data_IF_987515431419
#
_entry.id   IF_987515431419
#
_cell.length_a   1.000
_cell.length_b   1.000
_cell.length_c   1.000
_cell.angle_alpha   90.00
_cell.angle_beta   90.00
_cell.angle_gamma   90.00
#
_symmetry.space_group_name_H-M   'P 1'
#
loop_
_entity.id
_entity.type
_entity.pdbx_description
1 polymer ?
#
# COMPACT_ATOMS: atom_id res chain seq x y z
N UNK A 1 7.46 -5.03 -20.32
CA UNK A 1 8.00 -4.40 -18.87
C UNK A 1 9.20 -4.25 -18.84
N UNK A 2 9.53 -2.87 -18.76
CA UNK A 2 11.20 -2.46 -18.59
C UNK A 2 11.82 -2.80 -17.38
N UNK A 3 12.51 -4.13 -17.08
CA UNK A 3 12.96 -3.86 -15.44
C UNK A 3 13.73 -2.65 -14.91
N UNK A 4 14.29 -1.75 -15.87
CA UNK A 4 14.41 -0.75 -15.02
C UNK A 4 13.43 0.56 -14.65
N UNK A 5 12.43 0.59 -14.96
CA UNK A 5 11.01 1.29 -14.01
C UNK A 5 10.54 0.80 -12.99
N UNK A 6 11.18 -0.20 -12.34
CA UNK A 6 10.68 -0.97 -11.55
C UNK A 6 10.39 -0.13 -10.07
N UNK A 7 8.84 -0.18 -9.79
CA UNK A 7 9.04 0.26 -7.99
C UNK A 7 8.31 -0.93 -7.36
N UNK A 8 8.59 -1.69 -6.19
CA UNK A 8 8.32 -2.52 -5.11
C UNK A 8 7.88 -2.11 -4.06
N UNK A 9 6.57 -2.50 -3.63
CA UNK A 9 6.12 -2.15 -2.48
C UNK A 9 5.34 -3.38 -1.84
N UNK A 10 5.37 -3.94 -0.28
CA UNK A 10 4.54 -4.41 0.54
C UNK A 10 3.34 -4.61 0.51
N UNK A 11 3.11 -5.56 0.83
CA UNK A 11 1.62 -5.77 1.36
C UNK A 11 1.10 -6.87 2.25
N UNK A 12 -0.68 -6.96 3.30
CA UNK A 12 -0.16 -7.92 4.59
C UNK A 12 -1.85 -8.06 4.33
N UNK A 13 -2.38 -9.22 5.00
CA UNK A 13 -3.37 -8.94 5.02
C UNK A 13 -4.10 -8.21 6.23
N UNK A 14 -5.37 -7.30 5.78
CA UNK A 14 -5.72 -6.89 6.85
C UNK A 14 -6.64 -7.07 8.01
N UNK A 15 -6.56 -6.59 8.68
CA UNK A 15 -7.32 -7.15 10.16
C UNK A 15 -8.61 -6.55 9.86
N UNK A 16 -9.65 -7.40 10.31
CA UNK A 16 -11.18 -6.99 10.56
C UNK A 16 -11.76 -5.59 10.36
N UNK A 17 -10.64 -5.19 11.40
CA UNK A 17 -11.20 -3.47 11.54
C UNK A 17 -10.39 -2.92 10.44
N UNK A 18 -9.37 -3.47 10.08
CA UNK A 18 -8.85 -2.84 8.58
C UNK A 18 -9.66 -2.59 7.60
N UNK A 19 -10.71 -3.30 7.13
CA UNK A 19 -11.42 -3.59 6.22
C UNK A 19 -11.98 -2.17 5.46
N UNK A 20 -13.17 -2.10 6.43
CA UNK A 20 -13.48 -0.75 6.20
C UNK A 20 -12.76 0.52 6.80
N UNK A 21 -11.58 0.46 7.11
CA UNK A 21 -10.97 1.86 7.22
C UNK A 21 -10.26 2.58 6.01
N UNK A 22 -10.71 3.76 6.10
CA UNK A 22 -9.96 4.39 5.01
C UNK A 22 -8.44 4.97 5.36
N UNK A 23 -8.14 4.63 6.83
CA UNK A 23 -6.61 5.05 7.04
C UNK A 23 -6.00 3.95 6.66
N UNK A 24 -6.54 2.21 6.06
CA UNK A 24 -5.67 1.46 5.76
C UNK A 24 -5.79 1.57 4.36
N UNK A 25 -4.99 1.80 3.44
CA UNK A 25 -5.16 1.44 2.10
C UNK A 25 -5.01 -0.06 1.43
N UNK A 26 -6.29 -0.47 1.10
CA UNK A 26 -6.37 -1.29 0.31
C UNK A 26 -5.56 -1.55 -1.30
N UNK A 27 -4.87 -2.77 -1.22
CA UNK A 27 -4.36 -2.88 -2.76
C UNK A 27 -5.26 -4.10 -3.33
N UNK A 28 -4.89 -4.20 -4.63
CA UNK A 28 -5.50 -5.27 -5.25
C UNK A 28 -3.91 -5.81 -6.34
N UNK A 29 -3.60 -6.78 -6.63
CA UNK A 29 -2.68 -7.36 -7.48
C UNK A 29 -3.01 -8.24 -8.28
N UNK A 30 -2.29 -8.49 -9.40
CA UNK A 30 -2.51 -9.28 -10.53
C UNK A 30 -1.73 -10.84 -10.31
N UNK A 31 -1.89 -11.70 -10.73
CA UNK A 31 -0.99 -13.05 -10.70
C UNK A 31 0.25 -12.84 -10.05
N UNK A 32 0.84 -11.76 -11.53
CA UNK A 32 2.33 -11.64 -11.45
C UNK A 32 2.78 -10.98 -10.41
N UNK A 33 2.15 -10.45 -9.57
CA UNK A 33 2.23 -9.35 -7.99
C UNK A 33 2.79 -7.90 -9.08
N UNK A 34 2.18 -7.69 -10.02
CA UNK A 34 1.45 -6.53 -10.34
C UNK A 34 0.55 -5.54 -9.98
N UNK A 35 0.49 -4.20 -9.26
CA UNK A 35 -0.45 -3.38 -8.55
C UNK A 35 -1.50 -3.34 -9.35
N UNK A 36 -2.65 -3.67 -9.43
CA UNK A 36 -3.64 -3.50 -10.24
C UNK A 36 -4.39 -1.97 -9.53
N UNK A 37 -4.85 -1.39 -8.58
CA UNK A 37 -5.07 -0.25 -7.98
C UNK A 37 -5.30 -0.36 -6.55
N UNK A 38 -4.78 1.09 -5.97
CA UNK A 38 -4.50 1.27 -4.33
C UNK A 38 -5.77 1.88 -4.30
N UNK A 39 -6.42 1.72 -2.74
CA UNK A 39 -7.93 2.73 -2.73
C UNK A 39 -8.05 2.35 -1.30
N UNK A 40 -8.42 3.77 -0.80
CA UNK A 40 -8.82 3.92 0.80
C UNK A 40 -10.17 2.83 0.76
N UNK A 41 -10.71 2.99 -0.41
CA UNK A 41 -12.07 2.04 0.02
C UNK A 41 -11.80 0.59 0.22
N UNK A 42 -12.92 -0.78 0.50
CA UNK A 42 -12.62 -2.07 0.44
C UNK A 42 -12.61 -2.02 -0.54
N UNK A 43 -11.59 -2.41 -1.66
CA UNK A 43 -11.21 -3.71 -2.91
C UNK A 43 -10.54 -5.14 -2.60
N UNK A 44 -11.37 -5.70 -2.88
CA UNK A 44 -12.31 -6.06 -4.21
C UNK A 44 -13.58 -6.09 -3.39
N UNK A 45 -14.34 -5.73 -4.24
CA UNK A 45 -16.02 -5.75 -3.52
C UNK A 45 -16.26 -7.45 -4.04
N UNK A 46 -16.81 -7.79 -2.74
CA UNK A 46 -16.55 -9.35 -2.56
C UNK A 46 -18.36 -9.73 -2.96
N UNK A 47 -18.57 -10.44 -4.26
CA UNK A 47 -19.86 -10.67 -4.29
C UNK A 47 -20.15 -11.92 -4.29
N UNK A 48 -20.09 -13.43 -3.36
CA UNK A 48 -19.96 -14.48 -3.79
C UNK A 48 -18.95 -15.02 -3.46
N UNK A 49 -18.10 -15.12 -3.59
CA UNK A 49 -16.58 -15.53 -3.32
C UNK A 49 -15.91 -14.59 -2.29
N UNK A 50 -15.17 -14.89 -1.53
CA UNK A 50 -14.73 -13.95 -0.48
C UNK A 50 -12.92 -14.16 -0.91
N UNK A 51 -12.65 -12.52 -1.15
CA UNK A 51 -11.22 -12.85 -1.57
C UNK A 51 -10.78 -11.75 0.17
N UNK A 52 -9.85 -12.11 0.60
CA UNK A 52 -9.51 -11.21 1.75
C UNK A 52 -8.57 -10.08 1.20
N UNK A 53 -9.03 -8.80 2.03
CA UNK A 53 -8.29 -7.65 1.56
C UNK A 53 -7.37 -7.57 1.96
N UNK A 54 -6.03 -6.73 1.05
CA UNK A 54 -4.57 -6.73 1.71
C UNK A 54 -4.75 -5.00 2.01
N UNK A 55 -3.81 -4.91 2.75
CA UNK A 55 -3.36 -3.68 2.93
C UNK A 55 -1.90 -3.55 2.94
N UNK A 56 -1.95 -2.32 2.20
CA UNK A 56 -0.62 -1.68 1.50
C UNK A 56 -0.05 -1.12 2.52
N UNK A 57 1.50 -1.22 2.37
CA UNK A 57 2.35 -0.96 3.33
C UNK A 57 2.98 -0.21 2.97
N UNK A 58 3.17 1.01 3.53
CA UNK A 58 4.05 2.25 2.95
C UNK A 58 5.46 2.63 2.71
N UNK A 59 5.94 1.11 2.98
CA UNK A 59 7.44 1.08 2.06
C UNK A 59 7.75 0.62 1.00
N UNK A 60 8.51 1.69 0.34
CA UNK A 60 9.11 1.24 -1.11
C UNK A 60 10.36 0.83 -1.41
N UNK A 61 10.25 0.62 -2.27
CA UNK A 61 11.97 0.08 -3.22
C UNK A 61 12.10 0.59 -4.84
N UNK A 62 12.52 1.50 -5.37
CA UNK A 62 12.34 2.50 -6.39
C UNK A 62 14.23 1.90 -7.18
N UNK A 63 13.74 1.41 -8.28
CA UNK A 63 15.03 1.73 -9.40
C UNK A 63 15.58 3.24 -9.33
N UNK A 64 16.68 3.60 -9.40
CA UNK A 64 16.69 5.26 -9.64
C UNK A 64 16.32 6.00 -10.76
N UNK A 65 16.19 5.29 -11.90
CA UNK A 65 15.29 5.95 -12.94
C UNK A 65 13.86 6.03 -13.05
N UNK A 66 13.55 4.83 -11.86
CA UNK A 66 11.93 5.06 -11.82
C UNK A 66 11.79 6.42 -10.64
N UNK A 67 12.22 6.29 -9.41
CA UNK A 67 12.41 7.58 -8.64
C UNK A 67 12.42 8.81 -9.10
N UNK A 68 13.45 9.08 -10.00
CA UNK A 68 13.46 10.49 -10.90
C UNK A 68 12.25 10.55 -11.85
N UNK A 69 11.64 9.88 -12.72
CA UNK A 69 10.85 10.16 -13.26
C UNK A 69 9.76 10.49 -12.36
N UNK A 70 9.35 9.72 -11.51
CA UNK A 70 8.20 9.88 -10.26
C UNK A 70 8.54 11.62 -9.70
N UNK A 71 9.74 11.78 -9.32
CA UNK A 71 9.78 13.28 -9.05
C UNK A 71 9.64 14.27 -10.51
N UNK A 72 9.77 14.21 -11.58
CA UNK A 72 9.33 14.84 -12.72
C UNK A 72 8.01 14.81 -13.02
N UNK A 73 7.05 13.73 -12.70
CA UNK A 73 5.57 13.84 -13.21
C UNK A 73 5.05 14.81 -12.10
N UNK A 74 3.25 15.24 -12.68
CA UNK A 74 2.84 15.95 -11.98
C UNK A 74 1.82 15.46 -11.24
N UNK A 75 0.98 15.87 -9.94
CA UNK A 75 0.24 15.10 -9.42
C UNK A 75 -0.89 14.48 -10.39
N UNK A 76 -1.64 13.60 -10.50
CA UNK A 76 -2.45 13.02 -11.13
C UNK A 76 -4.34 13.17 -10.23
N UNK A 77 -4.90 12.98 -11.08
CA UNK A 77 -6.34 12.90 -11.04
C UNK A 77 -6.56 11.56 -9.78
N UNK A 78 -6.17 10.66 -10.10
CA UNK A 78 -6.51 9.39 -9.49
C UNK A 78 -6.02 9.50 -8.17
N UNK A 79 -4.91 10.25 -8.05
CA UNK A 79 -3.42 10.63 -6.71
C UNK A 79 -4.77 11.60 -6.14
N UNK A 80 -5.18 13.01 -6.65
CA UNK A 80 -5.68 13.98 -6.33
C UNK A 80 -7.24 13.18 -5.19
N UNK A 81 -8.03 12.51 -6.42
CA UNK A 81 -8.78 11.58 -5.51
C UNK A 81 -8.76 11.06 -4.16
N UNK A 82 -7.96 10.25 -4.15
CA UNK A 82 -7.90 9.01 -3.19
C UNK A 82 -6.60 9.64 -2.20
N UNK A 83 -5.63 10.89 -2.65
CA UNK A 83 -4.58 11.02 -1.58
C UNK A 83 -3.57 9.97 -1.50
N UNK A 84 -3.05 9.48 -2.85
CA UNK A 84 -2.68 8.51 -2.14
C UNK A 84 -1.52 8.53 -3.81
N UNK A 85 -0.22 9.15 -3.23
CA UNK A 85 0.73 9.12 -4.14
C UNK A 85 1.20 8.40 -4.94
N UNK A 86 1.13 7.09 -4.89
CA UNK A 86 1.40 5.87 -5.84
C UNK A 86 0.66 5.41 -6.96
N UNK A 87 -0.35 6.27 -6.92
CA UNK A 87 -1.89 6.10 -8.15
C UNK A 87 -0.77 7.07 -9.11
N UNK A 88 -0.42 7.74 -9.12
CA UNK A 88 0.37 8.79 -9.85
C UNK A 88 1.60 7.77 -10.86
N UNK A 89 2.32 7.16 -10.08
CA UNK A 89 2.77 5.73 -11.19
C UNK A 89 2.00 4.59 -11.69
N UNK A 90 1.03 4.23 -11.29
CA UNK A 90 -0.17 3.54 -11.80
C UNK A 90 -0.87 4.49 -13.48
N UNK A 91 -0.86 5.71 -13.15
CA UNK A 91 -1.63 6.40 -14.41
C UNK A 91 -0.42 6.77 -15.78
N UNK A 92 1.01 6.99 -14.98
CA UNK A 92 1.47 6.92 -16.16
C UNK A 92 2.48 5.58 -16.21
N UNK A 93 1.71 4.19 -16.21
CA UNK A 93 2.12 3.07 -16.69
C UNK A 93 3.43 2.53 -16.22
N UNK A 94 3.90 3.36 -15.30
CA UNK A 94 4.83 2.25 -14.51
C UNK A 94 4.46 1.27 -13.32
N UNK A 95 4.44 0.17 -13.75
CA UNK A 95 4.26 -0.94 -12.77
C UNK A 95 5.10 -0.78 -11.47
N UNK A 96 3.95 -1.27 -10.88
CA UNK A 96 4.14 -1.73 -8.99
C UNK A 96 4.39 -2.34 -8.82
N UNK A 97 5.81 -3.43 -8.19
CA UNK A 97 5.30 -4.76 -7.44
C UNK A 97 4.96 -4.84 -6.39
N UNK A 98 3.94 -5.76 -6.11
CA UNK A 98 3.53 -6.18 -4.58
C UNK A 98 4.03 -6.93 -3.97
N UNK A 99 4.82 -7.36 -3.12
CA UNK A 99 5.68 -8.14 -2.28
C UNK A 99 4.92 -8.72 -0.81
N UNK A 100 3.94 -9.91 -0.94
CA UNK A 100 3.20 -10.14 0.64
C UNK A 100 4.05 -10.44 1.75
N UNK A 101 3.82 -9.81 2.33
CA UNK A 101 4.43 -10.46 3.79
C UNK A 101 2.75 -10.45 4.60
N UNK A 102 4.11 -11.81 6.17
CA UNK A 102 3.09 -11.51 6.74
C UNK A 102 2.92 -10.39 8.35
N UNK A 103 3.68 -9.97 8.21
CA UNK A 103 3.67 -8.95 9.40
C UNK A 103 3.14 -7.39 9.04
N UNK A 104 2.67 -7.10 9.99
CA UNK A 104 2.29 -5.80 9.80
C UNK A 104 2.65 -4.33 10.62
N UNK A 105 2.46 -3.44 10.07
CA UNK A 105 3.33 -2.33 10.62
C UNK A 105 1.93 -1.57 11.32
N UNK A 106 2.45 -0.60 12.57
CA UNK A 106 1.64 0.62 12.87
C UNK A 106 1.78 2.22 12.23
N UNK A 107 1.12 2.37 11.43
CA UNK A 107 1.62 3.57 10.93
C UNK A 107 1.24 5.17 12.10
N UNK A 108 2.39 5.88 12.32
CA UNK A 108 1.93 6.65 13.35
C UNK A 108 1.55 8.13 12.66
N UNK A 109 0.60 8.97 12.82
CA UNK A 109 0.07 9.88 12.41
C UNK A 109 -0.45 10.74 13.11
N UNK A 110 -1.17 9.64 14.17
CA UNK A 110 -2.20 10.82 15.25
C UNK A 110 -1.18 10.37 16.63
N UNK A 111 -1.91 11.30 17.46
CA UNK A 111 -1.46 10.73 19.11
C UNK A 111 -1.97 9.47 19.57
N UNK A 112 -3.00 8.60 19.15
CA UNK A 112 -3.54 7.80 19.28
C UNK A 112 -2.75 6.68 18.93
N UNK A 113 -2.26 6.73 17.92
CA UNK A 113 -1.32 5.72 16.93
C UNK A 113 -0.08 5.27 17.66
N UNK A 114 0.48 6.94 18.11
CA UNK A 114 1.73 6.90 18.63
C UNK A 114 1.50 5.86 19.53
N UNK A 115 0.36 5.85 20.70
CA UNK A 115 0.12 4.93 22.05
C UNK A 115 -0.27 3.76 22.10
N UNK A 116 -0.74 3.54 20.63
CA UNK A 116 -0.61 2.23 20.23
C UNK A 116 0.36 1.47 19.73
N UNK A 117 1.67 1.87 19.03
CA UNK A 117 2.99 1.49 18.90
C UNK A 117 3.78 1.52 20.22
N UNK A 118 3.52 2.48 20.75
CA UNK A 118 4.30 2.21 22.47
C UNK A 118 3.73 0.78 23.13
N UNK A 119 2.70 0.79 22.90
CA UNK A 119 1.78 -0.59 23.96
C UNK A 119 2.39 -2.29 22.95
N UNK A 120 2.73 -1.86 22.01
CA UNK A 120 3.28 -2.82 20.83
C UNK A 120 4.85 -3.03 21.34
N UNK A 121 6.10 -2.11 21.22
CA UNK A 121 6.81 -1.88 21.65
C UNK A 121 7.47 -2.34 22.98
N UNK A 122 6.46 -2.24 23.68
CA UNK A 122 6.38 -2.80 25.28
C UNK A 122 6.27 -3.90 26.01
N UNK A 123 5.30 -4.72 24.93
CA UNK A 123 4.84 -6.09 25.12
C UNK A 123 5.96 -6.70 24.73
N UNK A 124 7.15 -6.22 23.29
CA UNK A 124 7.85 -7.05 22.25
C UNK A 124 9.18 -6.84 23.04
N UNK A 125 9.42 -6.12 24.02
CA UNK A 125 10.52 -6.23 25.15
C UNK A 125 10.15 -7.06 26.11
N UNK A 126 8.99 -7.40 26.52
CA UNK A 126 8.49 -8.25 27.51
C UNK A 126 9.31 -10.13 27.88
N UNK A 127 9.09 -9.83 25.99
CA UNK A 127 9.77 -11.22 25.84
C UNK A 127 10.89 -11.30 25.50
#
# INVERSE_FOLDING_TARGET
>A
MCIRDRVTTLSTLCSPEQINDPNAVKVVAALDGRALYFSRATIPYNQGVTLAPRKHLGIYAYRKAALRRFAELPPSPLEAAERLEQLRLLEEGISIHVVHTPFDTIGVDTEEDLLAAERVLQRQSRE
#
